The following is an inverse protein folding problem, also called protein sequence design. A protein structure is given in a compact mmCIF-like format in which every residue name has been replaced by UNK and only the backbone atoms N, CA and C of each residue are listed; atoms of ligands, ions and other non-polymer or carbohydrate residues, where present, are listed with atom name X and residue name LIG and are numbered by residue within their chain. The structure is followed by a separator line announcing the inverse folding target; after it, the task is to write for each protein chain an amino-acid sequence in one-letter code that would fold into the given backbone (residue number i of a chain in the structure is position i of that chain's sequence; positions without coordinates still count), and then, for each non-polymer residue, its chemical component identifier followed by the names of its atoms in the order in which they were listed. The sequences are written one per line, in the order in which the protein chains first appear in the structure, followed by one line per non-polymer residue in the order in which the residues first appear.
data_IF_674471852927
#
_entry.id   IF_674471852927
#
_cell.length_a   1.000
_cell.length_b   1.000
_cell.length_c   1.000
_cell.angle_alpha   90.00
_cell.angle_beta   90.00
_cell.angle_gamma   90.00
#
_symmetry.space_group_name_H-M   'P 1'
#
loop_
_entity.id
_entity.type
_entity.pdbx_description
1 polymer ?
#
# COMPACT_ATOMS: atom_id res chain seq x y z
N UNK A 1 9.97 7.18 -2.75
CA UNK A 1 8.86 7.12 -4.08
C UNK A 1 9.22 5.67 -3.87
N UNK A 2 8.18 4.90 -4.40
CA UNK A 2 8.23 3.98 -4.70
C UNK A 2 8.95 3.66 -6.15
N UNK A 3 9.38 2.77 -6.67
CA UNK A 3 9.55 2.42 -8.36
C UNK A 3 8.69 1.94 -9.26
N UNK A 4 9.08 2.11 -10.43
CA UNK A 4 7.79 2.10 -11.96
C UNK A 4 7.42 0.40 -11.48
N UNK A 5 8.07 0.07 -11.49
CA UNK A 5 7.90 -1.83 -11.61
C UNK A 5 7.18 -2.09 -9.97
N UNK A 6 7.09 -1.75 -9.04
CA UNK A 6 6.62 -2.10 -7.34
C UNK A 6 5.00 -1.38 -7.39
N UNK A 7 4.91 0.09 -8.33
CA UNK A 7 3.95 0.70 -8.62
C UNK A 7 2.96 -0.34 -9.46
N UNK A 8 3.29 -0.72 -10.43
CA UNK A 8 2.80 -1.56 -11.27
C UNK A 8 2.23 -3.00 -10.92
N UNK A 9 3.01 -3.67 -10.12
CA UNK A 9 3.05 -4.84 -9.73
C UNK A 9 1.90 -4.48 -8.33
N UNK A 10 1.77 -3.23 -7.74
CA UNK A 10 1.02 -3.08 -6.91
C UNK A 10 -0.91 -2.79 -7.31
N UNK A 11 -0.72 -2.42 -8.37
CA UNK A 11 -1.58 -2.33 -9.20
C UNK A 11 -2.41 -3.22 -9.74
N UNK A 12 -1.72 -4.49 -9.95
CA UNK A 12 -2.11 -5.92 -10.80
C UNK A 12 -2.26 -6.59 -9.75
N UNK A 13 -1.79 -6.74 -8.44
CA UNK A 13 -2.14 -7.22 -6.97
C UNK A 13 -2.55 -6.83 -6.51
N UNK A 14 -3.38 -5.49 -6.16
CA UNK A 14 -3.77 -4.72 -5.58
C UNK A 14 -5.06 -6.12 -4.22
N UNK A 15 -5.82 -6.54 -4.96
CA UNK A 15 -7.29 -7.01 -4.93
C UNK A 15 -6.43 -8.04 -4.14
N UNK A 16 -4.95 -8.90 -3.99
CA UNK A 16 -4.46 -10.10 -3.70
C UNK A 16 -3.61 -9.68 -2.18
N UNK A 17 -3.36 -8.22 -2.21
CA UNK A 17 -2.91 -7.58 -1.25
C UNK A 17 -3.26 -6.98 -0.50
N UNK A 18 -4.79 -6.53 -0.98
CA UNK A 18 -5.37 -5.78 0.48
C UNK A 18 -6.01 -6.33 1.76
N UNK A 19 -6.07 -7.31 1.43
CA UNK A 19 -6.50 -7.74 3.28
C UNK A 19 -5.01 -8.12 3.93
N UNK A 20 -4.46 -8.69 3.57
CA UNK A 20 -2.66 -8.32 4.07
C UNK A 20 -2.44 -6.92 4.23
N UNK A 21 -2.90 -5.81 3.41
CA UNK A 21 -2.54 -4.24 3.81
C UNK A 21 -3.87 -4.38 4.86
N UNK A 22 -4.72 -4.51 5.10
CA UNK A 22 -5.97 -4.29 6.29
C UNK A 22 -5.45 -4.91 7.18
N UNK A 23 -4.91 -6.15 7.37
CA UNK A 23 -4.21 -6.76 8.62
C UNK A 23 -3.02 -5.79 9.21
N UNK A 24 -2.06 -5.27 8.48
CA UNK A 24 -0.86 -4.89 8.64
C UNK A 24 -1.09 -3.24 8.82
N UNK A 25 -2.17 -2.64 8.50
CA UNK A 25 -2.81 -1.29 8.64
C UNK A 25 -4.25 -1.36 9.11
N UNK A 26 -4.57 -1.55 10.60
CA UNK A 26 -6.06 -1.53 10.74
C UNK A 26 -6.40 -0.21 10.60
N UNK A 27 -6.59 0.62 10.90
CA UNK A 27 -7.12 2.01 10.90
C UNK A 27 -7.23 2.52 9.34
N UNK A 28 -6.61 1.59 8.20
CA UNK A 28 -7.03 2.20 6.89
C UNK A 28 -8.76 1.14 6.97
N UNK A 29 -9.55 2.39 6.65
CA UNK A 29 -10.65 2.03 5.63
C UNK A 29 -10.98 1.95 4.28
N UNK A 30 -11.68 0.79 3.86
CA UNK A 30 -12.10 0.49 2.56
C UNK A 30 -11.57 1.47 1.31
N UNK A 31 -12.29 2.50 1.88
CA UNK A 31 -12.10 4.26 1.10
C UNK A 31 -10.85 4.42 0.88
N UNK A 32 -9.74 4.40 1.66
CA UNK A 32 -8.80 4.80 1.80
C UNK A 32 -7.75 3.64 1.14
N UNK A 33 -8.26 2.08 0.85
CA UNK A 33 -7.28 1.58 -0.26
C UNK A 33 -8.06 1.67 -1.27
N UNK A 34 -9.43 1.79 -1.38
CA UNK A 34 -9.42 1.73 -3.15
C UNK A 34 -9.14 2.87 -3.43
N UNK A 35 -8.99 4.54 -2.87
CA UNK A 35 -8.45 5.62 -3.19
C UNK A 35 -6.65 5.31 -3.63
N UNK A 36 -5.75 4.26 -3.11
CA UNK A 36 -4.42 4.13 -3.18
C UNK A 36 -4.49 2.54 -4.27
N UNK A 37 -5.59 1.94 -4.80
CA UNK A 37 -5.52 0.86 -5.61
C UNK A 37 -4.97 1.97 -7.06
N UNK A 38 -5.49 3.24 -7.44
CA UNK A 38 -5.52 3.99 -8.84
C UNK A 38 -4.11 4.58 -8.75
N UNK A 39 -3.82 4.87 -7.24
CA UNK A 39 -2.22 5.63 -7.21
C UNK A 39 -1.66 4.86 -5.95
N UNK A 40 -0.45 4.07 -6.11
CA UNK A 40 0.30 3.79 -5.74
C UNK A 40 1.06 4.56 -4.15
N UNK A 41 1.49 6.01 -4.91
CA UNK A 41 2.12 6.69 -4.26
C UNK A 41 1.30 7.48 -3.32
N UNK A 42 -0.32 7.89 -3.86
CA UNK A 42 -1.21 8.36 -2.76
C UNK A 42 -1.33 6.81 -1.40
N UNK A 43 -1.21 5.80 -1.86
CA UNK A 43 -1.48 4.50 -1.11
C UNK A 43 -0.77 5.08 -0.10
N UNK A 44 0.73 5.00 -0.75
CA UNK A 44 1.83 5.18 0.73
C UNK A 44 1.35 6.14 1.70
N UNK A 45 1.04 7.54 1.32
CA UNK A 45 0.84 8.91 2.04
C UNK A 45 -0.08 8.60 3.03
N UNK A 46 -1.11 8.28 2.47
CA UNK A 46 -2.55 7.75 3.16
C UNK A 46 -1.88 6.78 4.63
N UNK A 47 -1.61 5.84 4.28
CA UNK A 47 -1.06 4.59 5.07
C UNK A 47 -0.42 5.21 6.07
N UNK A 48 0.55 5.89 5.83
CA UNK A 48 2.04 6.32 6.72
C UNK A 48 0.88 7.70 7.63
N UNK A 49 -0.20 8.31 6.62
CA UNK A 49 -0.93 9.29 7.85
C UNK A 49 -1.99 8.58 9.01
N UNK A 50 -2.44 7.59 8.51
CA UNK A 50 -3.03 6.65 9.39
C UNK A 50 -2.61 6.01 10.32
N UNK A 51 -1.60 5.31 9.74
CA UNK A 51 -0.28 4.66 10.77
C UNK A 51 0.24 5.24 11.97
N UNK A 52 0.82 6.75 11.24
CA UNK A 52 1.80 7.29 11.86
C UNK A 52 2.87 6.63 11.55
N UNK A 53 3.63 5.88 10.69
CA UNK A 53 4.48 5.25 10.15
C UNK A 53 5.01 6.49 9.16
N UNK A 54 6.37 6.34 9.12
CA UNK A 54 7.36 7.01 8.26
C UNK A 54 6.93 6.42 6.63
N UNK A 55 6.44 7.00 5.40
CA UNK A 55 6.45 6.91 4.26
C UNK A 55 7.50 5.88 3.50
N UNK A 56 8.67 5.76 4.20
CA UNK A 56 10.00 5.42 4.18
C UNK A 56 9.66 3.74 4.06
N UNK A 57 9.27 3.86 5.67
CA UNK A 57 8.46 2.18 5.58
C UNK A 57 7.55 1.66 5.52
N UNK A 58 6.48 2.65 5.40
CA UNK A 58 5.33 1.84 4.29
C UNK A 58 5.87 1.67 3.13
N UNK A 59 6.31 2.33 2.36
CA UNK A 59 7.06 1.72 1.18
C UNK A 59 7.86 0.64 1.23
N UNK A 60 8.65 0.46 1.51
CA UNK A 60 9.30 -1.07 2.18
C UNK A 60 8.05 -2.50 2.28
N UNK A 61 7.14 -1.42 3.19
CA UNK A 61 6.36 -2.71 3.62
C UNK A 61 5.58 -3.57 1.97
N UNK A 62 5.17 -2.51 1.59
CA UNK A 62 4.28 -2.45 0.08
C UNK A 62 5.09 -3.47 -0.40
N UNK A 63 6.39 -2.71 -0.70
CA UNK A 63 7.14 -3.30 -2.02
C UNK A 63 7.89 -4.71 -0.77
N UNK A 64 7.67 -5.64 0.03
CA UNK A 64 7.68 -6.96 0.33
C UNK A 64 6.15 -7.47 -0.07
N UNK A 65 4.70 -6.98 0.57
CA UNK A 65 3.58 -7.48 0.27
C UNK A 65 3.75 -7.46 -1.00
N UNK A 66 4.02 -6.91 -2.28
CA UNK A 66 4.00 -7.09 -3.37
C UNK A 66 4.96 -8.39 -4.53
N UNK A 67 6.21 -8.06 -3.45
CA UNK A 67 6.87 -9.69 -3.72
C UNK A 67 6.73 -10.50 -3.33
N UNK A 68 5.71 -10.80 -2.47
CA UNK A 68 5.35 -12.24 -1.35
C UNK A 68 3.89 -12.65 -1.86
N UNK A 69 3.18 -11.85 -2.91
CA UNK A 69 2.12 -12.06 -3.02
C UNK A 69 2.13 -12.46 -4.73
#
# INVERSE_FOLDING_TARGET
MLDQQTKQQLQQKFQQIKPQLQQKFPDLEEQDLQKGQSDPDQLVKTVAQKSGQDEQQIEQQLKQLVQQS
#
